data_IF_624044519315
#
_entry.id   IF_624044519315
#
_cell.length_a   1.000
_cell.length_b   1.000
_cell.length_c   1.000
_cell.angle_alpha   90.00
_cell.angle_beta   90.00
_cell.angle_gamma   90.00
#
_symmetry.space_group_name_H-M   'P 1'
#
loop_
_entity.id
_entity.type
_entity.pdbx_description
1 polymer ?
#
# COMPACT_ATOMS: atom_id res chain seq x y z
N UNK A 1 16.42 -1.51 3.42
CA UNK A 1 15.62 -2.29 3.28
C UNK A 1 14.70 -2.82 2.33
N UNK A 2 14.31 -4.22 2.14
CA UNK A 2 13.29 -4.05 0.85
C UNK A 2 12.07 -4.42 1.73
N UNK A 3 11.18 -3.86 0.42
CA UNK A 3 9.37 -3.95 1.21
C UNK A 3 8.66 -4.39 0.18
N UNK A 4 7.59 -5.46 0.30
CA UNK A 4 6.54 -6.12 -0.58
C UNK A 4 5.12 -5.42 -0.13
N UNK A 5 4.92 -4.58 -1.00
CA UNK A 5 3.44 -4.53 -0.86
C UNK A 5 2.02 -5.61 -1.89
N UNK A 6 0.94 -6.07 -1.07
CA UNK A 6 0.50 -7.10 -0.92
C UNK A 6 -0.98 -6.33 -1.57
N UNK A 7 -2.04 -6.51 -2.23
CA UNK A 7 -2.96 -5.63 -2.74
C UNK A 7 -4.20 -6.97 -2.71
N UNK A 8 -5.06 -6.91 -1.49
CA UNK A 8 -5.81 -8.09 -1.88
C UNK A 8 -7.21 -7.98 -2.03
N UNK A 9 -7.88 -8.47 -2.60
CA UNK A 9 -9.32 -8.88 -3.31
C UNK A 9 -9.82 -9.91 -2.10
N UNK A 10 -10.71 -9.99 -1.74
CA UNK A 10 -11.55 -10.94 -0.95
C UNK A 10 -11.73 -12.49 -2.23
N UNK A 11 -12.29 -13.37 -1.48
CA UNK A 11 -12.99 -14.32 -2.70
C UNK A 11 -14.52 -13.76 -2.85
N UNK A 12 -15.18 -14.09 -3.79
CA UNK A 12 -16.27 -13.65 -3.87
C UNK A 12 -17.19 -14.17 -2.94
N UNK A 13 -17.13 -15.17 -2.58
CA UNK A 13 -18.10 -15.60 -1.50
C UNK A 13 -17.82 -15.05 -0.11
N UNK A 14 -16.81 -14.06 0.53
CA UNK A 14 -16.72 -13.94 1.68
C UNK A 14 -17.02 -12.49 1.49
N UNK A 15 -17.85 -11.72 2.98
CA UNK A 15 -17.78 -10.23 2.87
C UNK A 15 -16.34 -9.91 3.12
N UNK A 16 -16.19 -8.42 3.22
CA UNK A 16 -14.79 -7.37 3.06
C UNK A 16 -14.29 -7.76 4.85
N UNK A 17 -15.64 -7.94 5.83
CA UNK A 17 -15.74 -7.96 7.42
C UNK A 17 -15.03 -9.92 7.65
N UNK A 18 -15.61 -10.61 6.87
CA UNK A 18 -15.14 -11.96 7.18
C UNK A 18 -13.75 -12.26 6.84
N UNK A 19 -13.38 -11.44 5.89
CA UNK A 19 -12.38 -11.58 5.22
C UNK A 19 -10.81 -11.11 6.24
N UNK A 20 -11.20 -9.95 6.58
CA UNK A 20 -10.79 -8.71 7.22
C UNK A 20 -10.32 -9.54 8.91
N UNK A 21 -11.46 -10.22 9.00
CA UNK A 21 -10.95 -11.04 10.43
C UNK A 21 -10.67 -12.05 10.46
N UNK A 22 -10.81 -12.84 9.21
CA UNK A 22 -10.07 -14.32 9.16
C UNK A 22 -8.57 -13.62 8.37
N UNK A 23 -8.10 -12.70 8.15
CA UNK A 23 -6.65 -12.41 7.98
C UNK A 23 -6.08 -12.33 9.38
N UNK A 24 -6.95 -10.80 10.24
CA UNK A 24 -6.53 -10.39 11.42
C UNK A 24 -6.16 -11.45 12.85
N UNK A 25 -7.20 -12.54 12.49
CA UNK A 25 -7.55 -13.26 13.56
C UNK A 25 -6.57 -14.57 13.69
N UNK A 26 -6.50 -14.86 12.89
CA UNK A 26 -5.93 -16.43 12.29
C UNK A 26 -4.82 -16.27 11.45
N UNK A 27 -4.68 -15.83 10.19
CA UNK A 27 -3.68 -15.82 9.41
C UNK A 27 -2.04 -14.83 9.78
N UNK A 28 -2.86 -13.72 10.58
CA UNK A 28 -2.00 -13.50 11.31
C UNK A 28 -0.89 -13.79 12.61
N UNK A 29 -1.60 -14.59 13.04
CA UNK A 29 -0.85 -15.33 14.29
C UNK A 29 -0.42 -16.59 13.47
N UNK A 30 -0.74 -16.90 12.25
CA UNK A 30 0.74 -18.01 11.44
C UNK A 30 1.62 -16.95 11.06
N UNK A 31 1.80 -16.08 10.58
CA UNK A 31 2.83 -15.44 9.86
C UNK A 31 3.35 -14.71 10.74
N UNK A 32 3.04 -14.41 12.46
CA UNK A 32 3.80 -14.49 12.99
C UNK A 32 4.47 -15.26 13.95
N UNK A 33 4.09 -16.61 13.94
CA UNK A 33 4.58 -17.28 14.47
C UNK A 33 5.98 -17.91 13.22
N UNK A 34 6.06 -17.82 12.11
CA UNK A 34 6.98 -18.07 11.42
C UNK A 34 7.63 -16.81 10.66
N UNK A 35 7.19 -15.93 11.47
CA UNK A 35 8.17 -14.13 10.70
C UNK A 35 9.63 -14.39 10.54
N UNK A 36 10.21 -15.01 11.79
CA UNK A 36 11.68 -15.57 12.17
C UNK A 36 12.56 -16.21 10.63
N UNK A 37 11.68 -17.33 10.96
CA UNK A 37 11.97 -18.65 9.55
C UNK A 37 12.36 -17.87 8.13
N UNK A 38 11.24 -16.37 7.95
CA UNK A 38 10.86 -15.70 6.45
C UNK A 38 11.77 -14.37 6.74
N UNK A 39 12.30 -14.65 8.00
CA UNK A 39 13.54 -12.96 7.92
C UNK A 39 12.23 -11.78 8.07
N UNK A 40 11.43 -12.05 8.52
CA UNK A 40 10.37 -10.51 8.41
C UNK A 40 11.24 -9.28 9.32
N UNK A 41 11.02 -8.53 9.10
CA UNK A 41 11.46 -7.29 10.35
C UNK A 41 10.05 -6.68 10.75
N UNK A 42 9.47 -6.44 9.11
CA UNK A 42 7.57 -5.60 9.80
C UNK A 42 7.19 -6.78 9.45
N UNK A 43 5.78 -6.67 9.71
CA UNK A 43 4.56 -6.98 8.87
C UNK A 43 3.14 -6.33 9.55
N UNK A 44 2.55 -5.69 8.76
CA UNK A 44 1.36 -4.99 9.21
C UNK A 44 0.53 -5.15 7.75
N UNK A 45 -0.76 -5.20 8.26
CA UNK A 45 -1.93 -5.21 7.73
C UNK A 45 -2.65 -3.82 7.53
N UNK A 46 -3.11 -3.30 6.23
CA UNK A 46 -4.02 -2.19 6.35
C UNK A 46 -5.75 -2.72 5.71
N UNK A 47 -6.26 -2.53 6.33
CA UNK A 47 -7.44 -2.59 6.91
C UNK A 47 -8.17 -1.77 5.79
N UNK A 48 -8.77 -1.81 5.06
CA UNK A 48 -9.76 -1.09 3.79
C UNK A 48 -11.07 -0.67 5.09
N UNK A 49 -11.59 0.78 5.20
CA UNK A 49 -12.31 1.45 6.13
C UNK A 49 -13.78 0.70 5.22
N UNK A 50 -14.78 1.22 6.04
CA UNK A 50 -16.03 1.45 5.28
C UNK A 50 -16.45 2.88 5.02
N UNK A 51 -15.37 3.73 5.08
CA UNK A 51 -15.63 5.03 4.19
C UNK A 51 -16.03 4.98 2.68
N UNK A 52 -16.77 6.47 2.48
CA UNK A 52 -17.61 6.20 1.51
C UNK A 52 -16.47 6.55 0.12
N UNK A 53 -15.62 5.78 -0.20
CA UNK A 53 -14.34 6.07 -1.55
C UNK A 53 -14.72 6.71 -2.77
N UNK A 54 -16.11 6.27 -3.32
CA UNK A 54 -16.62 7.08 -4.58
C UNK A 54 -16.49 8.14 -4.30
N UNK A 55 -16.51 8.82 -3.08
CA UNK A 55 -16.38 10.67 -3.18
C UNK A 55 -14.79 11.42 -3.22
N UNK A 56 -13.48 10.24 -2.94
CA UNK A 56 -12.68 10.40 -2.26
C UNK A 56 -11.68 11.10 -3.73
N UNK A 57 -12.16 10.56 -4.83
CA UNK A 57 -10.84 10.70 -5.81
C UNK A 57 -11.60 12.08 -6.71
N UNK A 58 -13.11 12.85 -6.11
CA UNK A 58 -12.92 14.34 -6.22
C UNK A 58 -12.98 14.57 -8.24
N UNK A 59 -12.09 15.63 -7.86
CA UNK A 59 -11.58 16.21 -9.41
C UNK A 59 -11.03 15.00 -10.31
N UNK A 60 -10.34 14.16 -9.65
CA UNK A 60 -9.36 12.68 -10.43
C UNK A 60 -10.84 11.92 -11.08
N UNK A 61 -12.23 11.94 -10.64
CA UNK A 61 -12.91 11.43 -11.61
C UNK A 61 -12.93 9.87 -11.30
N UNK A 62 -13.75 8.99 -11.55
CA UNK A 62 -14.09 7.94 -11.76
C UNK A 62 -12.70 6.68 -11.38
N UNK A 63 -12.45 5.88 -10.65
CA UNK A 63 -11.15 5.27 -10.77
C UNK A 63 -11.64 4.04 -10.20
N UNK A 64 -10.26 3.00 -10.16
CA UNK A 64 -10.69 1.79 -10.27
C UNK A 64 -11.16 1.32 -8.82
N UNK A 65 -12.05 -0.10 -8.27
CA UNK A 65 -12.51 -0.03 -7.00
C UNK A 65 -11.51 -0.30 -6.03
N UNK A 66 -11.58 0.29 -4.96
CA UNK A 66 -10.26 0.01 -4.04
C UNK A 66 -10.93 -1.28 -3.11
N UNK A 67 -9.48 -1.77 -2.61
CA UNK A 67 -8.97 -2.99 -2.70
C UNK A 67 -9.65 -3.31 -1.19
N UNK A 68 -9.72 -4.73 -0.76
CA UNK A 68 -10.07 -4.95 0.55
C UNK A 68 -9.11 -4.38 1.84
N UNK A 69 -7.81 -4.78 1.44
CA UNK A 69 -6.93 -4.59 2.48
C UNK A 69 -4.80 -4.37 1.44
N UNK A 70 -4.20 -4.41 2.33
CA UNK A 70 -2.99 -4.36 1.89
C UNK A 70 -2.07 -4.84 2.82
N UNK A 71 -1.09 -6.33 2.38
CA UNK A 71 0.41 -6.58 3.54
C UNK A 71 1.14 -5.61 2.74
N UNK A 72 1.75 -5.61 4.00
CA UNK A 72 3.18 -4.96 3.50
C UNK A 72 3.90 -5.33 4.90
N UNK A 73 5.20 -5.93 3.90
CA UNK A 73 6.18 -6.53 4.47
C UNK A 73 7.65 -6.39 4.21
N UNK A 74 8.14 -6.26 5.18
CA UNK A 74 10.04 -5.76 5.13
C UNK A 74 10.85 -6.69 5.70
N UNK A 75 12.17 -6.63 4.72
CA UNK A 75 13.43 -7.92 5.82
C UNK A 75 14.31 -6.51 5.02
N UNK A 76 15.50 -6.79 5.79
CA UNK A 76 16.82 -6.22 5.90
C UNK A 76 16.98 -5.79 4.37
N UNK A 77 17.36 -6.53 3.59
CA UNK A 77 18.18 -7.13 2.46
C UNK A 77 16.91 -7.52 1.59
N UNK A 78 17.09 -7.55 -0.04
CA UNK A 78 16.69 -8.63 -0.65
C UNK A 78 17.37 -9.51 -0.74
N UNK A 79 18.83 -9.72 -0.30
CA UNK A 79 19.30 -10.87 -0.20
C UNK A 79 19.15 -11.69 1.05
N UNK A 80 18.69 -11.14 2.33
CA UNK A 80 18.10 -11.72 3.31
C UNK A 80 16.92 -12.24 3.07
N UNK A 81 16.04 -11.90 2.46
CA UNK A 81 14.93 -11.96 2.40
C UNK A 81 14.86 -13.42 1.10
N UNK A 82 15.20 -13.10 -0.07
CA UNK A 82 16.03 -14.73 -0.64
C UNK A 82 16.51 -15.73 0.12
N UNK A 83 17.64 -15.50 0.95
CA UNK A 83 17.92 -16.39 2.09
C UNK A 83 17.05 -17.24 2.59
N UNK A 84 16.23 -16.50 3.64
CA UNK A 84 15.29 -17.34 4.32
C UNK A 84 14.32 -17.82 3.48
N UNK A 85 13.85 -17.26 2.18
CA UNK A 85 12.90 -18.22 1.49
C UNK A 85 13.32 -19.16 1.07
N UNK A 86 14.66 -19.32 0.63
CA UNK A 86 15.02 -20.76 -0.19
C UNK A 86 15.84 -21.56 0.80
N UNK A 87 15.39 -21.23 1.90
CA UNK A 87 15.74 -22.08 3.02
C UNK A 87 14.69 -23.78 2.84
N UNK A 88 15.46 -25.11 3.66
CA UNK A 88 14.41 -25.68 3.41
C UNK A 88 12.82 -25.29 4.61
N UNK A 89 12.86 -24.55 5.14
CA UNK A 89 12.05 -24.34 6.53
C UNK A 89 11.23 -23.36 6.04
N UNK A 90 12.13 -22.35 5.16
CA UNK A 90 11.16 -21.43 4.62
C UNK A 90 10.33 -21.81 3.31
N UNK A 91 10.82 -22.70 2.63
CA UNK A 91 9.69 -23.10 1.51
C UNK A 91 8.71 -23.84 2.37
N UNK A 92 8.75 -24.74 3.10
CA UNK A 92 7.61 -25.51 4.35
C UNK A 92 6.76 -24.07 4.34
N UNK A 93 7.35 -23.38 5.04
CA UNK A 93 6.21 -21.90 4.98
C UNK A 93 5.58 -21.44 4.74
N UNK A 94 6.04 -20.96 3.21
CA UNK A 94 5.77 -20.80 2.24
C UNK A 94 4.33 -20.73 1.42
N UNK A 95 4.47 -22.41 1.62
CA UNK A 95 3.68 -23.58 1.43
C UNK A 95 2.36 -23.01 1.94
N UNK A 96 2.45 -22.89 3.58
CA UNK A 96 1.58 -23.13 4.79
C UNK A 96 0.56 -22.15 4.35
N UNK A 97 1.63 -20.77 4.35
CA UNK A 97 1.28 -19.71 4.20
C UNK A 97 0.27 -19.55 2.82
N UNK A 98 0.63 -19.87 1.47
CA UNK A 98 -0.02 -20.05 0.77
C UNK A 98 -1.07 -20.69 0.50
N UNK A 99 -1.22 -21.88 1.23
CA UNK A 99 -2.48 -22.92 1.38
C UNK A 99 -4.01 -22.39 1.92
N UNK A 100 -2.98 -21.35 3.32
CA UNK A 100 -3.68 -20.57 3.92
C UNK A 100 -4.40 -19.44 3.40
N UNK A 101 -3.64 -18.30 2.75
CA UNK A 101 -3.94 -17.40 1.58
C UNK A 101 -5.40 -17.65 0.79
N UNK A 102 -5.25 -18.71 0.22
CA UNK A 102 -6.17 -19.73 -0.65
C UNK A 102 -7.66 -19.69 -0.26
N UNK A 103 -7.79 -19.48 1.41
CA UNK A 103 -8.86 -19.99 1.78
C UNK A 103 -10.06 -18.73 2.11
N UNK A 104 -8.63 -17.40 1.69
CA UNK A 104 -9.65 -16.04 2.19
C UNK A 104 -9.22 -14.98 1.15
N UNK A 105 -8.28 -15.30 0.17
CA UNK A 105 -7.88 -13.89 -0.85
C UNK A 105 -8.33 -14.36 -1.93
N UNK A 106 -8.58 -14.03 -2.99
CA UNK A 106 -8.60 -14.24 -4.64
C UNK A 106 -7.41 -13.40 -5.52
N UNK A 107 -6.53 -14.68 -5.14
CA UNK A 107 -5.37 -14.23 -5.81
C UNK A 107 -5.06 -14.06 -7.11
N UNK A 108 -6.14 -14.30 -8.05
CA UNK A 108 -6.28 -14.01 -9.60
C UNK A 108 -6.65 -12.63 -9.43
N UNK A 109 -7.14 -11.63 -9.00
CA UNK A 109 -7.21 -10.39 -8.69
C UNK A 109 -6.70 -9.61 -7.69
N UNK A 110 -5.97 -10.12 -6.94
CA UNK A 110 -5.20 -9.91 -5.68
C UNK A 110 -3.37 -9.51 -6.63
N UNK A 111 -3.05 -8.09 -6.51
CA UNK A 111 -1.81 -7.96 -7.06
C UNK A 111 -0.49 -7.91 -5.95
N UNK A 112 0.80 -8.27 -6.04
CA UNK A 112 1.75 -7.52 -5.54
C UNK A 112 3.13 -6.78 -6.00
N UNK A 113 3.45 -6.41 -5.56
CA UNK A 113 5.07 -5.31 -5.88
C UNK A 113 6.01 -5.57 -4.84
N UNK A 114 7.38 -5.76 -5.00
CA UNK A 114 8.38 -5.53 -4.64
C UNK A 114 8.73 -3.50 -4.96
N UNK A 115 9.31 -3.44 -3.46
CA UNK A 115 9.50 -1.86 -3.52
C UNK A 115 10.21 -1.12 -2.55
N UNK A 116 10.87 -0.04 -2.81
CA UNK A 116 11.48 0.82 -2.01
C UNK A 116 10.72 1.95 -1.27
N UNK A 117 10.87 2.80 -0.12
CA UNK A 117 10.07 3.89 0.76
C UNK A 117 11.03 5.26 0.45
N UNK A 118 10.28 6.21 -0.45
CA UNK A 118 10.98 7.45 0.17
C UNK A 118 10.37 8.34 0.60
N UNK A 119 10.60 8.64 1.90
CA UNK A 119 10.02 9.28 2.37
C UNK A 119 9.72 11.01 2.09
N UNK A 120 8.86 11.78 2.09
CA UNK A 120 8.34 13.12 1.78
C UNK A 120 8.80 14.16 3.14
N UNK A 121 7.14 13.87 3.65
CA UNK A 121 6.85 14.16 5.37
C UNK A 121 7.21 13.63 6.08
N UNK A 122 7.81 13.41 7.06
CA UNK A 122 8.16 12.67 8.29
C UNK A 122 7.76 13.09 9.61
N UNK A 123 6.84 12.98 10.25
CA UNK A 123 7.33 13.50 11.86
C UNK A 123 8.22 12.65 12.05
N UNK A 124 8.92 13.32 13.67
CA UNK A 124 9.76 13.19 14.75
C UNK A 124 8.79 13.10 15.87
N UNK A 125 8.81 11.71 16.72
CA UNK A 125 9.14 10.53 16.26
C UNK A 125 8.26 9.94 15.27
N UNK A 126 8.97 8.91 14.19
CA UNK A 126 8.34 8.26 12.87
C UNK A 126 7.69 7.09 13.24
N UNK A 127 6.67 7.33 14.58
CA UNK A 127 5.33 6.71 14.84
C UNK A 127 4.14 6.77 14.21
N UNK A 128 3.99 7.46 13.74
CA UNK A 128 3.05 7.76 13.16
C UNK A 128 1.59 6.35 12.26
N UNK A 129 1.56 6.04 12.88
CA UNK A 129 0.41 4.64 12.69
C UNK A 129 -1.28 4.86 12.58
N UNK A 130 -2.31 4.55 11.75
CA UNK A 130 -3.31 4.93 11.42
C UNK A 130 -4.40 4.00 12.32
N UNK A 131 -3.86 3.49 13.43
CA UNK A 131 -5.05 2.45 14.63
C UNK A 131 -6.25 2.32 14.71
N UNK A 132 -7.06 1.17 14.68
CA UNK A 132 -8.30 1.65 14.71
C UNK A 132 -9.22 2.64 16.11
N UNK A 133 -8.12 2.48 17.20
CA UNK A 133 -8.44 3.48 18.50
C UNK A 133 -8.03 4.91 18.19
N UNK A 134 -7.65 5.47 16.80
CA UNK A 134 -7.10 6.48 16.54
C UNK A 134 -8.41 7.58 15.88
N UNK A 135 -8.17 8.97 15.75
CA UNK A 135 -8.63 9.32 14.76
C UNK A 135 -7.91 9.60 13.37
N UNK A 136 -6.96 8.95 13.25
CA UNK A 136 -6.28 8.71 12.16
C UNK A 136 -6.16 8.08 10.98
N UNK A 137 -6.32 8.10 9.78
CA UNK A 137 -6.71 7.45 8.36
C UNK A 137 -5.16 7.75 8.08
N UNK A 138 -4.91 6.61 7.00
CA UNK A 138 -4.45 6.15 6.26
C UNK A 138 -4.83 6.52 4.48
N UNK A 139 -4.64 7.14 4.10
CA UNK A 139 -4.74 7.39 2.68
C UNK A 139 -3.91 6.45 1.80
N UNK A 140 -4.37 5.24 1.01
CA UNK A 140 -3.37 4.65 -0.07
C UNK A 140 -4.38 4.39 -1.41
N UNK A 141 -3.20 5.40 -2.09
CA UNK A 141 -3.16 5.61 -3.52
C UNK A 141 -2.59 4.94 -4.45
N UNK A 142 -2.19 3.59 -5.18
CA UNK A 142 -1.89 3.32 -6.14
C UNK A 142 -2.11 3.86 -7.04
N UNK A 143 -0.77 3.75 -8.36
CA UNK A 143 -0.92 4.82 -8.83
C UNK A 143 -0.25 3.79 -10.38
N UNK A 144 -1.35 4.25 -11.58
CA UNK A 144 -0.71 4.17 -12.37
C UNK A 144 -0.25 5.31 -13.73
N UNK A 145 0.56 4.77 -14.45
CA UNK A 145 0.85 6.33 -14.97
C UNK A 145 0.42 6.37 -16.28
N UNK A 146 0.09 7.38 -17.03
CA UNK A 146 0.12 7.24 -18.17
C UNK A 146 0.65 6.94 -19.50
N UNK A 147 0.14 6.14 -20.61
CA UNK A 147 0.65 5.65 -21.42
C UNK A 147 1.49 6.43 -21.87
N UNK A 148 1.77 7.55 -22.32
CA UNK A 148 2.91 8.54 -22.91
C UNK A 148 3.85 8.35 -22.33
N UNK A 149 3.79 7.69 -20.89
CA UNK A 149 5.26 7.72 -20.15
C UNK A 149 5.62 6.34 -19.87
N UNK A 150 6.98 5.85 -20.01
CA UNK A 150 7.11 4.66 -19.23
C UNK A 150 7.07 4.90 -17.81
N UNK A 151 7.35 3.74 -16.91
CA UNK A 151 7.08 3.83 -15.48
C UNK A 151 8.62 4.19 -14.75
N UNK A 152 10.20 4.48 -15.19
CA UNK A 152 10.91 5.47 -14.95
C UNK A 152 10.99 6.52 -15.12
N UNK A 153 10.41 7.28 -15.92
CA UNK A 153 9.72 8.22 -16.05
C UNK A 153 8.83 9.43 -15.31
N UNK A 154 7.45 8.03 -14.93
CA UNK A 154 6.82 8.48 -13.96
C UNK A 154 6.82 8.63 -12.63
N UNK A 155 7.59 7.51 -12.51
CA UNK A 155 8.27 7.64 -11.01
C UNK A 155 9.46 8.78 -10.60
N UNK A 156 10.61 9.01 -11.83
CA UNK A 156 11.30 9.85 -11.45
C UNK A 156 10.60 11.42 -11.66
N UNK A 157 10.05 11.72 -11.94
CA UNK A 157 8.95 13.05 -12.38
C UNK A 157 7.85 12.80 -10.80
N UNK A 158 7.62 11.58 -10.46
CA UNK A 158 6.87 11.91 -8.62
C UNK A 158 7.85 12.16 -7.91
N UNK A 159 9.42 11.85 -8.21
CA UNK A 159 10.20 11.75 -7.00
C UNK A 159 10.95 13.41 -6.78
N UNK A 160 11.25 14.14 -8.25
CA UNK A 160 11.37 15.16 -8.32
C UNK A 160 10.52 16.00 -8.76
N UNK A 161 9.33 15.81 -9.03
CA UNK A 161 8.05 17.07 -9.07
C UNK A 161 7.41 17.10 -8.26
N UNK A 162 6.97 16.31 -8.05
CA UNK A 162 5.48 15.81 -7.07
C UNK A 162 5.84 15.71 -5.36
N UNK A 163 6.64 15.11 -5.54
CA UNK A 163 7.26 15.03 -3.79
C UNK A 163 7.35 16.22 -3.22
N UNK A 164 8.21 17.18 -4.04
CA UNK A 164 8.82 18.47 -3.67
C UNK A 164 7.26 19.79 -3.70
N UNK A 165 6.42 19.23 -4.43
CA UNK A 165 5.01 19.91 -4.61
C UNK A 165 4.04 19.46 -2.93
N UNK A 166 3.55 18.25 -2.47
CA UNK A 166 3.56 17.84 -1.49
C UNK A 166 3.94 18.31 -0.40
N UNK A 167 5.41 17.96 0.09
CA UNK A 167 6.22 18.72 1.30
C UNK A 167 5.99 20.41 1.52
N UNK A 168 5.68 21.08 0.34
CA UNK A 168 5.27 22.58 0.46
C UNK A 168 4.52 23.11 1.08
N UNK A 169 3.30 21.88 0.49
CA UNK A 169 1.53 22.10 1.06
C UNK A 169 1.10 21.37 2.32
N UNK A 170 2.23 20.57 2.66
CA UNK A 170 1.59 19.37 3.75
C UNK A 170 0.69 20.05 5.15
N UNK A 171 1.52 20.65 5.72
CA UNK A 171 1.59 21.62 6.47
C UNK A 171 -0.23 22.11 6.38
N UNK A 172 -0.50 23.16 5.16
CA UNK A 172 -2.14 23.20 4.64
C UNK A 172 -2.99 22.30 4.53
N UNK A 173 -2.01 21.22 4.15
CA UNK A 173 -3.31 20.09 4.00
C UNK A 173 -3.64 19.07 4.75
N UNK A 174 -2.88 18.92 6.13
CA UNK A 174 -3.48 18.42 7.24
C UNK A 174 -2.48 16.84 6.85
N UNK A 175 -1.26 17.23 6.25
CA UNK A 175 -0.86 15.90 5.82
C UNK A 175 -0.11 15.93 7.47
N UNK A 176 0.24 14.71 7.77
CA UNK A 176 1.22 14.20 9.04
C UNK A 176 2.09 13.43 8.66
N UNK A 177 1.83 12.53 7.59
CA UNK A 177 2.64 12.02 7.28
C UNK A 177 2.47 11.27 5.29
N UNK A 178 3.81 11.66 4.78
CA UNK A 178 3.74 11.54 3.52
C UNK A 178 4.85 10.65 2.81
N UNK A 179 4.58 9.38 2.13
CA UNK A 179 5.61 8.29 1.68
C UNK A 179 5.31 8.31 0.37
N UNK A 180 5.94 8.42 -0.72
CA UNK A 180 6.05 7.53 -2.52
C UNK A 180 6.72 6.44 -1.93
N UNK A 181 5.99 5.45 -2.22
CA UNK A 181 6.93 4.11 -2.40
C UNK A 181 6.64 3.54 -4.09
N UNK A 182 7.92 3.32 -4.22
CA UNK A 182 8.09 2.92 -5.77
C UNK A 182 8.35 1.75 -5.89
N UNK A 183 7.71 1.04 -7.20
CA UNK A 183 8.01 -0.48 -7.62
C UNK A 183 8.61 -0.64 -7.72
N UNK A 184 9.65 -1.49 -7.34
CA UNK A 184 11.06 -1.68 -8.10
C UNK A 184 11.09 -3.61 -8.08
N UNK A 185 11.99 -4.27 -8.70
CA UNK A 185 12.67 -5.53 -8.68
C UNK A 185 11.44 -6.08 -9.75
N UNK A 186 11.32 -5.81 -10.73
CA UNK A 186 10.97 -6.68 -11.36
C UNK A 186 10.94 -7.74 -11.85
N UNK A 187 11.47 -8.47 -11.84
CA UNK A 187 11.61 -9.85 -11.99
C UNK A 187 11.16 -10.73 -10.49
N UNK A 188 11.55 -10.44 -9.19
CA UNK A 188 10.70 -10.72 -8.56
C UNK A 188 9.27 -10.46 -8.24
N UNK A 189 8.53 -9.27 -8.64
CA UNK A 189 7.29 -8.96 -8.97
C UNK A 189 7.02 -9.77 -9.69
N UNK A 190 7.19 -10.17 -10.84
CA UNK A 190 6.81 -11.17 -11.95
C UNK A 190 6.78 -12.60 -11.24
N UNK A 191 7.60 -13.47 -10.53
CA UNK A 191 7.69 -13.81 -9.97
C UNK A 191 6.85 -14.77 -8.58
N UNK A 192 6.77 -13.76 -8.40
CA UNK A 192 5.38 -13.47 -7.06
C UNK A 192 3.90 -13.74 -7.86
N UNK A 193 3.67 -13.09 -8.49
CA UNK A 193 2.56 -12.81 -9.10
C UNK A 193 2.09 -13.98 -10.18
N UNK A 194 2.98 -14.10 -11.22
CA UNK A 194 3.20 -15.88 -11.37
C UNK A 194 2.62 -16.98 -10.66
N UNK A 195 3.61 -16.92 -9.54
CA UNK A 195 3.14 -18.06 -8.12
C UNK A 195 1.81 -17.89 -7.85
N UNK A 196 0.67 -16.96 -7.86
CA UNK A 196 -0.23 -16.72 -7.02
C UNK A 196 -1.14 -16.25 -8.30
N UNK A 197 -1.06 -17.24 -9.75
CA UNK A 197 -1.73 -16.91 -11.18
C UNK A 197 -2.75 -15.48 -11.48
N UNK A 198 -1.72 -14.47 -10.56
CA UNK A 198 -2.25 -13.27 -10.39
C UNK A 198 -2.36 -12.36 -12.53
N UNK A 199 -3.39 -12.02 -12.34
CA UNK A 199 -3.63 -11.55 -13.66
C UNK A 199 -4.06 -10.18 -13.83
N UNK A 200 -3.66 -9.35 -12.76
CA UNK A 200 -4.09 -7.67 -12.63
C UNK A 200 -2.54 -7.23 -12.75
N UNK A 201 -2.49 -6.44 -13.95
CA UNK A 201 -0.91 -5.83 -13.99
C UNK A 201 -0.32 -4.83 -12.66
N UNK A 202 0.49 -4.75 -12.07
CA UNK A 202 0.90 -4.65 -11.15
C UNK A 202 1.15 -2.79 -11.29
N UNK A 203 1.32 -2.00 -10.30
CA UNK A 203 1.46 -0.33 -10.27
C UNK A 203 2.76 0.27 -10.20
N UNK A 204 2.70 1.07 -10.56
CA UNK A 204 3.85 2.16 -10.56
C UNK A 204 4.36 1.76 -8.79
N UNK A 205 3.85 1.77 -8.29
CA UNK A 205 3.82 2.42 -6.62
C UNK A 205 2.64 2.36 -6.28
N UNK A 206 3.01 3.50 -4.95
CA UNK A 206 1.39 4.13 -4.08
C UNK A 206 2.19 5.13 -3.44
N UNK A 207 0.66 6.17 -3.29
CA UNK A 207 1.41 6.92 -2.26
C UNK A 207 0.57 6.72 -0.94
N UNK A 208 1.39 6.81 0.11
CA UNK A 208 0.47 6.84 1.65
C UNK A 208 0.90 7.88 2.49
N UNK A 209 -0.69 8.28 2.12
CA UNK A 209 -0.52 9.37 3.24
C UNK A 209 -1.18 9.42 4.55
N UNK A 210 -0.93 9.94 5.88
CA UNK A 210 -1.48 9.38 7.16
C UNK A 210 -2.07 11.42 7.48
N UNK A 211 -3.59 11.62 7.50
CA UNK A 211 -4.11 12.39 8.06
C UNK A 211 -5.32 12.02 9.38
N UNK A 212 -5.22 13.02 10.01
CA UNK A 212 -6.77 12.95 11.04
C UNK A 212 -7.89 13.26 10.29
N UNK A 213 -8.63 12.36 10.55
CA UNK A 213 -10.25 12.75 10.31
C UNK A 213 -10.96 13.41 10.38
N UNK A 214 -10.93 14.53 10.95
CA UNK A 214 -11.47 15.88 11.09
C UNK A 214 -10.80 17.13 10.07
N UNK A 215 -9.32 16.70 9.50
CA UNK A 215 -8.85 17.30 8.53
C UNK A 215 -9.45 17.36 7.45
N UNK A 216 -9.92 16.34 6.81
CA UNK A 216 -11.10 15.76 5.75
C UNK A 216 -12.45 16.36 5.42
N UNK A 217 -13.10 16.94 6.50
CA UNK A 217 -14.30 17.73 6.68
C UNK A 217 -15.01 18.93 6.18
N UNK A 218 -13.89 19.95 6.84
CA UNK A 218 -13.92 21.09 6.51
C UNK A 218 -12.61 22.14 5.61
N UNK A 219 -12.38 21.59 4.32
CA UNK A 219 -11.07 22.12 3.49
C UNK A 219 -11.28 23.59 4.05
N UNK A 220 -9.49 24.26 4.27
CA UNK A 220 -9.78 25.57 4.46
C UNK A 220 -9.76 26.15 2.58
N UNK A 221 -9.06 27.40 2.73
CA UNK A 221 -8.74 28.24 1.36
C UNK A 221 -7.35 27.62 1.50
N UNK A 222 -6.51 27.70 1.94
CA UNK A 222 -5.20 26.44 1.79
C UNK A 222 -5.58 25.29 1.26
N UNK A 223 -6.39 24.74 1.79
CA UNK A 223 -6.49 23.02 1.26
C UNK A 223 -6.86 22.71 -0.02
N UNK A 224 -7.73 23.84 -0.17
CA UNK A 224 -8.23 23.59 -1.61
C UNK A 224 -7.81 24.02 -2.50
N UNK A 225 -6.71 25.01 -2.71
CA UNK A 225 -5.40 24.78 -3.09
C UNK A 225 -4.20 24.39 -3.81
N UNK A 226 -3.78 23.62 -2.04
CA UNK A 226 -2.82 22.54 -2.18
C UNK A 226 -3.61 21.36 -3.05
N UNK A 227 -4.89 20.99 -2.83
CA UNK A 227 -5.55 19.97 -3.54
C UNK A 227 -5.76 19.96 -5.37
N UNK A 228 -6.17 21.65 -5.04
CA UNK A 228 -5.76 21.94 -7.09
C UNK A 228 -4.17 21.72 -7.15
N UNK A 229 -4.01 22.06 -6.62
CA UNK A 229 -2.04 21.82 -7.06
C UNK A 229 -1.60 20.62 -7.76
N UNK A 230 -2.26 19.62 -6.24
CA UNK A 230 -1.88 18.57 -6.38
C UNK A 230 -2.73 17.57 -7.69
N UNK A 231 -3.34 17.57 -7.34
CA UNK A 231 -4.42 17.37 -9.01
C UNK A 231 -3.94 17.78 -10.33
N UNK A 232 -3.54 18.93 -10.15
CA UNK A 232 -2.74 19.43 -11.70
C UNK A 232 -1.57 19.07 -11.81
N UNK A 233 -0.55 18.88 -11.06
CA UNK A 233 0.74 17.91 -10.82
C UNK A 233 0.00 17.08 -11.25
N UNK A 234 -0.82 15.54 -10.76
CA UNK A 234 -0.59 14.20 -10.33
C UNK A 234 -1.26 14.60 -12.34
N UNK A 235 -2.15 14.82 -12.47
CA UNK A 235 -2.71 14.85 -14.08
C UNK A 235 -1.62 14.45 -15.06
N UNK A 236 -0.28 15.15 -14.63
CA UNK A 236 0.94 15.23 -15.52
C UNK A 236 1.56 13.50 -15.91
N UNK A 237 1.29 12.50 -14.81
CA UNK A 237 1.82 11.61 -14.73
C UNK A 237 0.65 10.71 -14.22
N UNK A 238 -0.34 10.50 -13.78
CA UNK A 238 -1.32 9.42 -13.39
C UNK A 238 -2.52 9.16 -14.35
N UNK A 239 -2.76 8.18 -14.31
CA UNK A 239 -3.77 7.40 -15.36
C UNK A 239 -4.54 7.22 -14.12
N UNK A 240 -5.56 9.03 -13.83
CA UNK A 240 -7.00 8.41 -12.57
C UNK A 240 -7.45 7.02 -12.89
N UNK A 241 -7.91 7.01 -14.08
CA UNK A 241 -9.27 5.97 -14.04
C UNK A 241 -8.86 4.49 -14.30
N UNK A 242 -7.49 4.01 -14.46
CA UNK A 242 -6.81 2.53 -14.06
C UNK A 242 -5.57 2.67 -12.47
N UNK A 243 -6.06 3.58 -12.17
CA UNK A 243 -5.66 3.91 -10.63
C UNK A 243 -6.47 3.94 -9.64
N UNK A 244 -6.28 3.45 -8.12
CA UNK A 244 -7.46 3.39 -7.35
C UNK A 244 -7.34 4.40 -5.56
N UNK A 245 -8.07 4.55 -5.64
CA UNK A 245 -7.53 5.17 -3.96
C UNK A 245 -8.71 4.65 -2.57
N UNK A 246 -8.16 4.30 -1.33
CA UNK A 246 -8.92 4.31 -0.45
C UNK A 246 -8.40 4.38 1.04
N UNK A 247 -9.08 4.48 1.89
CA UNK A 247 -9.24 4.94 3.15
C UNK A 247 -8.58 3.58 3.63
N UNK A 248 -7.83 3.65 4.79
CA UNK A 248 -7.79 2.06 5.78
C UNK A 248 -6.97 2.70 7.08
N UNK A 249 -7.43 1.54 7.83
CA UNK A 249 -6.62 1.32 9.48
C UNK A 249 -5.18 0.16 9.24
N UNK A 250 -4.50 0.43 10.49
CA UNK A 250 -3.41 -0.08 10.37
C UNK A 250 -3.38 -1.43 11.05
N UNK A 251 -2.73 -2.65 10.98
CA UNK A 251 -2.22 -3.71 12.19
C UNK A 251 -1.16 -4.37 12.37
N UNK A 252 -0.40 -3.64 13.09
CA UNK A 252 1.01 -3.40 12.82
C UNK A 252 1.36 -4.79 14.17
N UNK A 253 1.53 -5.93 13.15
CA UNK A 253 1.30 -7.50 13.92
C UNK A 253 3.14 -7.65 14.40
N UNK A 254 3.68 -7.62 13.47
CA UNK A 254 5.32 -7.11 13.77
C UNK A 254 6.32 -6.34 13.63
N UNK A 255 7.36 -5.71 14.83
CA UNK A 255 7.69 -4.66 14.64
C UNK A 255 8.94 -4.79 15.32
N UNK A 256 10.38 -5.04 14.51
CA UNK A 256 11.77 -5.23 15.19
C UNK A 256 12.84 -3.81 14.49
N UNK A 257 11.94 -3.26 13.97
CA UNK A 257 12.83 -2.00 13.48
C UNK A 257 13.08 -1.08 14.58
#
# INVERSE_FOLDING_TARGET
MLRLTFMLRRKPSMSREDMQRYWLEEHAALVAGHSRTLGMLRYVQVHTTDDEHEKLPGRRGKMEEPYDGVVEVWWESKAAMIEAVSSDDGRLVDRLLREDEEKFIDLKHSVAWFNYEYPQVNPTPENVVATERSSLLKLYFPLRQLDALTMEEAQWYWRTHHGPVIRRQAHGSGILRYQQVHRDEDQLTEALNVSRGCEVEPYLGHAEVWMDRSSMGNPTPENKLASRRAYEDEAKFIDFARSTMFLAKEHVIIDRR
#
